data_IF_874141346888
#
_entry.id   IF_874141346888
#
_cell.length_a   1.000
_cell.length_b   1.000
_cell.length_c   1.000
_cell.angle_alpha   90.00
_cell.angle_beta   90.00
_cell.angle_gamma   90.00
#
_symmetry.space_group_name_H-M   'P 1'
#
loop_
_entity.id
_entity.type
_entity.pdbx_description
1 polymer ?
#
# COMPACT_ATOMS: atom_id res chain seq x y z
N UNK A 1 12.93 -8.23 -3.38
CA UNK A 1 11.89 -8.62 -3.75
C UNK A 1 10.71 -9.30 -2.85
N UNK A 2 9.47 -8.97 -3.12
CA UNK A 2 8.51 -9.40 -2.26
C UNK A 2 8.21 -10.97 -2.05
N UNK A 3 8.24 -11.79 -1.00
CA UNK A 3 8.04 -13.16 -1.29
C UNK A 3 6.93 -14.07 -1.61
N UNK A 4 6.81 -14.83 -2.03
CA UNK A 4 5.14 -15.78 -2.28
C UNK A 4 4.77 -15.66 -0.66
N UNK A 5 5.08 -15.66 0.60
CA UNK A 5 4.63 -15.69 1.47
C UNK A 5 3.83 -13.97 2.13
N UNK A 6 4.74 -13.37 1.92
CA UNK A 6 4.16 -11.68 1.69
C UNK A 6 3.15 -11.67 0.69
N UNK A 7 2.95 -11.90 -0.51
CA UNK A 7 2.39 -11.69 -1.73
C UNK A 7 1.23 -12.46 -1.30
N UNK A 8 0.97 -13.70 -0.51
CA UNK A 8 -0.39 -14.07 0.04
C UNK A 8 -0.65 -13.73 1.26
N UNK A 9 0.12 -12.71 2.11
CA UNK A 9 -0.65 -12.43 3.50
C UNK A 9 -1.35 -11.42 2.82
N UNK A 10 -1.62 -10.44 2.09
CA UNK A 10 -2.56 -9.52 1.18
C UNK A 10 -3.64 -9.89 1.52
N UNK A 11 -4.89 -9.14 2.39
CA UNK A 11 -6.30 -8.92 3.13
C UNK A 11 -6.65 -8.88 1.80
N UNK A 12 -7.66 -10.07 1.11
CA UNK A 12 -8.60 -9.49 0.04
C UNK A 12 -9.88 -9.21 0.26
N UNK A 13 -10.17 -9.52 1.90
CA UNK A 13 -11.06 -8.75 2.06
C UNK A 13 -11.31 -7.14 2.40
N UNK A 14 -9.66 -6.78 2.74
CA UNK A 14 -9.23 -5.50 3.26
C UNK A 14 -9.39 -4.47 1.91
N UNK A 15 -8.49 -5.32 0.52
CA UNK A 15 -8.07 -4.69 -0.83
C UNK A 15 -8.32 -5.71 -1.31
N UNK A 16 -9.13 -4.87 -2.88
CA UNK A 16 -8.99 -5.68 -4.24
C UNK A 16 -8.08 -5.15 -4.74
N UNK A 17 -7.08 -6.53 -4.50
CA UNK A 17 -5.50 -6.69 -5.36
C UNK A 17 -5.73 -6.81 -6.50
N UNK A 18 -5.24 -5.50 -7.49
CA UNK A 18 -5.29 -4.74 -8.81
C UNK A 18 -4.00 -5.86 -9.66
N UNK A 19 -2.63 -6.37 -8.86
CA UNK A 19 -1.62 -6.12 -9.25
C UNK A 19 -0.61 -6.50 -8.49
N UNK A 20 -0.08 -8.14 -8.35
CA UNK A 20 0.52 -8.36 -7.11
C UNK A 20 1.82 -9.47 -7.49
N UNK A 21 2.78 -8.76 -8.02
CA UNK A 21 4.20 -9.74 -8.15
C UNK A 21 5.34 -9.00 -7.21
N UNK A 22 6.55 -10.07 -7.46
CA UNK A 22 7.57 -9.55 -6.98
C UNK A 22 8.30 -8.40 -6.53
N UNK A 23 7.96 -7.64 -7.50
CA UNK A 23 8.41 -6.35 -7.31
C UNK A 23 7.04 -4.79 -7.08
N UNK A 24 6.47 -5.32 -7.64
CA UNK A 24 5.29 -4.23 -8.02
C UNK A 24 3.58 -4.69 -7.32
N UNK A 25 3.16 -4.14 -6.50
CA UNK A 25 1.76 -4.51 -5.78
C UNK A 25 0.80 -3.26 -6.09
N UNK A 26 -0.48 -3.48 -7.09
CA UNK A 26 -1.39 -2.63 -7.26
C UNK A 26 -2.36 -2.72 -5.97
N UNK A 27 -3.16 -2.06 -5.34
CA UNK A 27 -4.29 -2.41 -4.38
C UNK A 27 -5.09 -1.41 -4.53
N UNK A 28 -6.87 -1.63 -4.00
CA UNK A 28 -7.19 -0.37 -3.61
C UNK A 28 -8.13 -0.50 -2.53
N UNK A 29 -7.47 -0.08 -1.65
CA UNK A 29 -8.46 -0.30 -0.16
C UNK A 29 -10.03 0.28 -0.13
N UNK A 30 -11.00 -1.23 0.38
CA UNK A 30 -12.43 -1.14 0.09
C UNK A 30 -12.94 -0.15 0.44
N UNK A 31 -12.42 0.14 1.56
CA UNK A 31 -13.27 1.01 2.52
C UNK A 31 -13.38 2.84 2.14
N UNK A 32 -11.80 2.95 1.79
CA UNK A 32 -12.29 4.23 0.93
C UNK A 32 -12.03 4.54 -0.43
N UNK A 33 -12.00 3.60 -1.41
CA UNK A 33 -11.76 3.24 -2.43
C UNK A 33 -10.69 4.19 -2.81
N UNK A 34 -9.35 4.36 -2.23
CA UNK A 34 -8.29 4.98 -2.73
C UNK A 34 -7.41 3.91 -3.42
N UNK A 35 -6.64 4.40 -4.07
CA UNK A 35 -5.16 3.62 -4.80
C UNK A 35 -3.82 3.50 -3.83
N UNK A 36 -3.26 2.36 -4.15
CA UNK A 36 -2.29 2.57 -3.21
C UNK A 36 -1.46 1.09 -4.91
N UNK A 37 0.20 2.12 -4.82
CA UNK A 37 1.08 1.13 -5.51
C UNK A 37 2.26 0.85 -4.44
N UNK A 38 2.79 -0.28 -4.90
CA UNK A 38 3.85 -0.12 -3.21
C UNK A 38 4.82 -1.00 -4.45
N UNK A 39 6.05 -0.36 -5.00
CA UNK A 39 7.17 -0.78 -5.38
C UNK A 39 8.30 -1.47 -4.32
N UNK A 40 8.87 -2.29 -4.75
CA UNK A 40 9.53 -3.04 -4.17
C UNK A 40 11.47 -2.48 -4.40
N UNK A 41 12.23 -1.92 -3.89
CA UNK A 41 13.47 -1.96 -4.29
C UNK A 41 14.28 -2.87 -4.65
N UNK A 42 15.58 -3.16 -5.31
CA UNK A 42 15.91 -4.46 -5.49
C UNK A 42 17.01 -4.51 -4.49
N UNK A 43 17.27 -3.94 -3.33
CA UNK A 43 17.97 -3.71 -2.76
C UNK A 43 17.13 -4.57 -1.32
N UNK A 44 17.31 -5.47 -0.04
CA UNK A 44 17.06 -5.59 0.66
C UNK A 44 17.12 -4.31 2.37
N UNK A 45 15.91 -4.11 2.93
CA UNK A 45 16.03 -3.52 3.86
C UNK A 45 15.83 -2.08 4.04
N UNK A 46 15.97 -1.12 4.47
CA UNK A 46 15.83 -0.19 5.25
C UNK A 46 15.31 0.66 4.13
N UNK A 47 13.95 1.29 4.08
CA UNK A 47 13.47 2.16 3.08
C UNK A 47 13.05 1.43 1.62
N UNK A 48 13.00 -0.20 1.34
CA UNK A 48 13.02 -0.73 0.10
C UNK A 48 11.74 -0.86 -0.45
N UNK A 49 10.08 -0.98 0.13
CA UNK A 49 9.33 -0.63 -0.37
C UNK A 49 8.73 0.80 -0.28
N UNK A 50 8.61 1.34 -1.67
CA UNK A 50 8.29 2.73 -1.77
C UNK A 50 6.07 2.86 -2.00
N UNK A 51 5.89 3.66 -1.27
CA UNK A 51 4.36 3.36 -1.42
C UNK A 51 3.83 4.63 -2.21
N UNK A 52 3.23 4.26 -3.15
CA UNK A 52 2.51 5.84 -3.57
C UNK A 52 1.07 5.82 -3.47
N UNK A 53 -0.22 6.46 -3.73
CA UNK A 53 -0.90 7.00 -3.50
C UNK A 53 -2.12 7.95 -4.33
N UNK A 54 -3.06 7.48 -4.48
CA UNK A 54 -4.05 8.33 -5.18
C UNK A 54 -5.13 8.09 -4.50
N UNK A 55 -6.31 9.07 -4.40
CA UNK A 55 -7.84 9.34 -4.51
C UNK A 55 -8.47 8.60 -5.15
N UNK A 56 -8.44 9.02 -6.73
CA UNK A 56 -9.55 8.33 -8.02
C UNK A 56 -8.38 8.06 -8.48
N UNK A 57 -9.20 6.76 -9.42
CA UNK A 57 -8.34 5.75 -10.74
C UNK A 57 -7.52 7.29 -11.88
N UNK A 58 -8.25 8.02 -12.06
CA UNK A 58 -7.64 8.94 -13.36
C UNK A 58 -7.28 10.05 -12.34
N UNK A 59 -6.77 10.37 -11.08
CA UNK A 59 -5.36 10.88 -11.17
C UNK A 59 -3.71 10.07 -10.66
N UNK A 60 -3.16 11.17 -10.99
CA UNK A 60 -1.98 10.98 -11.04
C UNK A 60 -1.52 10.30 -10.08
N UNK A 61 -0.49 9.51 -9.77
CA UNK A 61 0.36 8.85 -8.07
C UNK A 61 1.34 9.61 -7.54
N UNK A 62 1.02 10.27 -6.40
CA UNK A 62 2.34 10.85 -5.45
C UNK A 62 2.64 9.86 -4.52
N UNK A 63 3.74 9.79 -4.06
CA UNK A 63 4.38 9.35 -3.11
C UNK A 63 4.05 9.74 -1.73
N UNK A 64 3.92 9.00 -1.11
CA UNK A 64 3.24 8.65 0.26
C UNK A 64 4.14 8.23 1.22
N UNK A 65 5.26 7.04 1.47
CA UNK A 65 6.22 7.02 2.15
C UNK A 65 6.83 5.84 1.36
N UNK A 66 7.81 5.23 2.65
CA UNK A 66 8.61 4.11 2.67
C UNK A 66 8.23 3.20 3.51
N UNK A 67 8.97 1.93 3.40
CA UNK A 67 8.61 1.22 4.38
C UNK A 67 9.65 0.00 4.70
N UNK A 68 9.54 -0.50 5.37
CA UNK A 68 11.06 -1.67 5.22
C UNK A 68 10.94 -3.05 4.79
N UNK A 69 9.27 -3.14 5.05
CA UNK A 69 8.36 -4.68 4.72
C UNK A 69 7.19 -4.00 4.26
N UNK A 70 6.75 -5.14 3.81
CA UNK A 70 5.24 -5.00 2.92
C UNK A 70 4.27 -5.04 3.93
N UNK A 71 4.58 -6.12 5.02
CA UNK A 71 3.91 -5.46 6.62
C UNK A 71 3.69 -4.21 6.89
N UNK A 72 4.72 -3.74 7.30
CA UNK A 72 4.95 -2.32 7.70
C UNK A 72 4.17 -1.26 6.90
N UNK A 73 4.36 -1.15 5.32
CA UNK A 73 3.56 -0.97 4.35
C UNK A 73 2.37 -0.69 4.06
N UNK A 74 1.57 -2.01 4.81
CA UNK A 74 0.25 -2.50 4.72
C UNK A 74 -0.54 -1.70 5.66
N UNK A 75 0.53 -1.94 7.05
CA UNK A 75 0.12 -1.04 8.13
C UNK A 75 -0.43 0.62 8.02
N UNK A 76 1.16 1.01 7.13
CA UNK A 76 0.83 2.38 6.62
C UNK A 76 -0.14 3.02 5.83
N UNK A 77 -0.38 2.46 4.76
CA UNK A 77 -1.65 2.66 4.42
C UNK A 77 -3.24 2.14 5.17
N UNK A 78 -3.04 1.32 6.12
CA UNK A 78 -4.34 0.79 6.89
C UNK A 78 -4.78 2.60 7.51
N UNK A 79 -3.30 2.95 8.77
CA UNK A 79 -3.39 4.36 9.61
C UNK A 79 -3.66 5.16 8.55
N UNK A 80 -3.49 5.71 7.30
CA UNK A 80 -3.65 6.31 6.31
C UNK A 80 -5.53 6.12 6.52
N UNK A 81 -6.00 5.01 5.75
CA UNK A 81 -7.50 4.79 5.43
C UNK A 81 -7.98 4.98 6.61
N UNK A 82 -8.15 4.66 8.12
CA UNK A 82 -8.52 4.94 9.40
C UNK A 82 -8.51 6.73 9.45
N UNK A 83 -7.26 7.54 9.14
CA UNK A 83 -7.52 8.78 9.06
C UNK A 83 -8.23 9.50 8.07
N UNK A 84 -8.92 8.67 7.27
CA UNK A 84 -9.40 9.60 6.23
C UNK A 84 -10.61 9.51 6.44
N UNK A 85 -11.32 7.62 6.69
CA UNK A 85 -12.65 7.44 7.71
C UNK A 85 -12.90 8.74 8.82
N UNK A 86 -12.02 8.60 9.62
CA UNK A 86 -12.38 9.60 10.47
C UNK A 86 -12.21 11.10 9.96
N UNK A 87 -12.46 11.53 8.94
CA UNK A 87 -12.57 12.62 8.69
C UNK A 87 -10.97 13.50 8.70
N UNK A 88 -10.08 13.51 8.71
CA UNK A 88 -8.72 13.75 8.41
C UNK A 88 -8.56 14.84 9.66
N UNK A 89 -9.62 14.05 11.26
CA UNK A 89 -9.44 14.55 12.46
C UNK A 89 -7.88 13.95 13.34
N UNK A 90 -7.25 14.50 13.38
CA UNK A 90 -5.53 14.21 14.24
C UNK A 90 -6.29 12.55 15.23
N UNK A 91 -5.77 12.07 15.66
CA UNK A 91 -5.68 11.53 17.24
C UNK A 91 -6.49 11.77 17.93
#
# INVERSE_FOLDING_TARGET
>A
MFSKEELKSLDTKYFAVIVADEYDITVMSRNTGHYWYIHNLEYPGKGSCVIFHKHMASHPYHQHGRADTLRQAVRSIQGHDQWQINGRKGP
#
